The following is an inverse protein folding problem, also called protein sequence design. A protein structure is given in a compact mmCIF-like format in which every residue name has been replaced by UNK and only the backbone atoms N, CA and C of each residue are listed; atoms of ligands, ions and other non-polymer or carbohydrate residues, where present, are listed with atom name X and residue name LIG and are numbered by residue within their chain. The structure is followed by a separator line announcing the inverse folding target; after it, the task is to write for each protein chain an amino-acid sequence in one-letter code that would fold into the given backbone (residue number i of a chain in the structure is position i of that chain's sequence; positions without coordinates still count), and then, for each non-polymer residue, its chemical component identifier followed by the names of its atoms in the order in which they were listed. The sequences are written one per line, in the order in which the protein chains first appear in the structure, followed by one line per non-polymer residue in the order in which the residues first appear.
data_IF_341438958469
#
_entry.id   IF_341438958469
#
_cell.length_a   1.000
_cell.length_b   1.000
_cell.length_c   1.000
_cell.angle_alpha   90.00
_cell.angle_beta   90.00
_cell.angle_gamma   90.00
#
_symmetry.space_group_name_H-M   'P 1'
#
loop_
_entity.id
_entity.type
_entity.pdbx_description
1 polymer ?
#
# COMPACT_ATOMS: atom_id res chain seq x y z
N UNK A 1 -0.95 11.91 -35.16
CA UNK A 1 -1.14 11.51 -34.17
C UNK A 1 -0.41 11.95 -33.03
N UNK A 2 -0.19 12.55 -31.80
CA UNK A 2 0.60 13.07 -31.14
C UNK A 2 1.77 12.77 -30.54
N UNK A 3 2.73 13.10 -31.13
CA UNK A 3 4.01 12.92 -30.18
C UNK A 3 3.98 13.23 -28.57
N UNK A 4 3.07 14.19 -28.66
CA UNK A 4 2.90 14.71 -27.08
C UNK A 4 2.16 13.46 -26.15
N UNK A 5 1.59 12.47 -26.68
CA UNK A 5 0.80 11.10 -26.05
C UNK A 5 2.59 10.15 -25.76
N UNK A 6 3.05 10.25 -26.91
CA UNK A 6 3.97 9.62 -26.03
C UNK A 6 5.26 9.73 -25.23
N UNK A 7 5.05 11.38 -25.67
CA UNK A 7 6.07 11.71 -24.27
C UNK A 7 5.43 11.72 -22.96
N UNK A 8 4.44 11.89 -22.90
CA UNK A 8 3.40 11.78 -21.83
C UNK A 8 3.70 9.90 -21.58
N UNK A 9 2.89 9.33 -22.09
CA UNK A 9 3.50 7.76 -21.68
C UNK A 9 4.85 7.80 -21.23
N UNK A 10 6.57 8.13 -21.55
CA UNK A 10 7.17 7.84 -21.34
C UNK A 10 7.49 8.24 -20.38
N UNK A 11 7.16 10.01 -20.19
CA UNK A 11 7.69 10.05 -18.90
C UNK A 11 6.39 9.55 -17.69
N UNK A 12 5.33 9.46 -18.06
CA UNK A 12 5.13 8.73 -16.51
C UNK A 12 5.31 6.89 -16.88
N UNK A 13 6.11 6.74 -17.77
CA UNK A 13 6.62 5.32 -17.29
C UNK A 13 8.01 5.05 -16.88
N UNK A 14 8.77 6.66 -16.72
CA UNK A 14 9.89 7.11 -16.53
C UNK A 14 10.22 7.92 -15.21
N UNK A 15 9.13 8.28 -14.53
CA UNK A 15 8.64 8.54 -13.06
C UNK A 15 9.10 7.33 -12.38
N UNK A 16 10.18 7.01 -12.17
CA UNK A 16 10.62 5.51 -11.40
C UNK A 16 9.20 5.35 -10.68
N UNK A 17 8.91 4.60 -10.60
CA UNK A 17 8.01 3.71 -9.11
C UNK A 17 9.58 4.16 -8.23
N UNK A 18 9.14 4.32 -7.25
CA UNK A 18 10.17 5.06 -5.80
C UNK A 18 10.01 4.00 -4.93
N UNK A 19 9.15 2.86 -5.31
CA UNK A 19 8.82 1.41 -4.83
C UNK A 19 9.99 0.92 -4.51
N UNK A 20 10.12 0.61 -3.35
CA UNK A 20 10.91 -0.45 -2.36
C UNK A 20 10.72 -1.47 -2.15
N UNK A 21 11.31 -2.46 -2.97
CA UNK A 21 10.53 -4.03 -2.27
C UNK A 21 11.57 -4.95 -1.63
N UNK A 22 11.65 -5.54 -0.54
CA UNK A 22 11.54 -6.39 -0.04
C UNK A 22 11.33 -7.77 0.13
N UNK A 23 12.54 -9.07 -0.07
CA UNK A 23 11.68 -9.76 -0.15
C UNK A 23 11.01 -10.93 1.41
N UNK A 24 9.48 -10.95 1.24
CA UNK A 24 8.89 -11.64 1.73
C UNK A 24 9.39 -12.82 2.49
N UNK A 25 9.97 -14.17 2.14
CA UNK A 25 9.84 -15.51 2.08
C UNK A 25 8.68 -15.85 2.40
N UNK A 26 7.31 -15.26 2.23
CA UNK A 26 6.16 -16.03 2.47
C UNK A 26 5.23 -16.55 1.60
N UNK A 27 5.40 -18.28 1.30
CA UNK A 27 4.77 -18.87 0.31
C UNK A 27 3.62 -18.08 0.41
N UNK A 28 2.99 -18.23 -1.11
CA UNK A 28 1.83 -17.59 -1.48
C UNK A 28 1.86 -15.95 -1.45
N UNK A 29 2.58 -15.17 -0.97
CA UNK A 29 2.61 -13.88 -1.12
C UNK A 29 3.64 -13.18 -1.87
N UNK A 30 3.23 -12.42 -2.14
CA UNK A 30 4.38 -11.39 -3.18
C UNK A 30 5.73 -10.98 -1.73
N UNK A 31 6.58 -9.94 -2.99
CA UNK A 31 7.42 -9.37 -1.76
C UNK A 31 6.74 -8.25 -1.28
N UNK A 32 7.22 -7.55 -0.30
CA UNK A 32 7.44 -6.74 0.61
C UNK A 32 7.22 -5.51 -0.35
N UNK A 33 6.60 -4.48 -0.72
CA UNK A 33 6.60 -3.15 -0.92
C UNK A 33 5.95 -2.12 -0.35
N UNK A 34 6.37 -1.04 -0.32
CA UNK A 34 6.16 -0.13 -0.05
C UNK A 34 6.36 1.82 -0.76
N UNK A 35 5.82 2.57 -0.63
CA UNK A 35 6.14 4.15 -1.72
C UNK A 35 7.50 4.40 -1.89
N UNK A 36 8.01 4.75 -0.94
CA UNK A 36 9.56 4.88 -0.67
C UNK A 36 10.29 4.57 0.89
N UNK A 37 11.45 5.27 0.68
CA UNK A 37 12.07 4.90 2.06
C UNK A 37 11.65 5.07 3.25
N UNK A 38 11.06 6.78 3.31
CA UNK A 38 10.79 7.22 4.37
C UNK A 38 8.94 6.72 5.03
N UNK A 39 8.63 5.69 3.67
CA UNK A 39 6.89 5.46 4.04
C UNK A 39 7.11 4.35 5.12
N UNK A 40 6.55 4.56 6.47
CA UNK A 40 6.30 2.73 7.19
C UNK A 40 5.37 2.12 6.78
N UNK A 41 4.29 2.69 6.18
CA UNK A 41 3.37 1.58 5.38
C UNK A 41 3.86 0.69 4.67
N UNK A 42 4.04 -0.89 4.86
CA UNK A 42 4.09 -1.90 4.05
C UNK A 42 3.65 -2.65 3.17
N UNK A 43 2.89 -2.97 2.25
CA UNK A 43 2.50 -3.28 1.35
C UNK A 43 2.50 -5.19 1.24
N UNK A 44 1.62 -6.17 0.84
CA UNK A 44 2.20 -7.31 0.16
C UNK A 44 0.59 -8.03 -0.24
N UNK A 45 0.77 -8.60 -1.08
CA UNK A 45 0.35 -9.34 -2.20
C UNK A 45 -0.55 -10.95 -1.78
N UNK A 46 -1.55 -11.30 -1.38
CA UNK A 46 -2.09 -12.70 -1.18
C UNK A 46 -2.28 -13.43 -2.37
N UNK A 47 -0.74 -14.02 -3.02
CA UNK A 47 -1.06 -14.65 -4.79
C UNK A 47 -2.26 -15.71 -4.58
N UNK A 48 -2.95 -15.67 -6.12
CA UNK A 48 -4.30 -16.39 -6.33
C UNK A 48 -5.69 -16.24 -5.47
N UNK A 49 -5.71 -14.56 -4.73
CA UNK A 49 -6.71 -14.01 -4.00
C UNK A 49 -7.12 -12.64 -4.59
N UNK A 50 -8.15 -12.43 -4.95
CA UNK A 50 -8.87 -11.29 -5.45
C UNK A 50 -9.58 -10.21 -4.17
N UNK A 51 -9.62 -9.27 -4.20
CA UNK A 51 -9.97 -8.01 -3.37
C UNK A 51 -9.73 -7.77 -1.36
N UNK A 52 -8.44 -8.94 -1.27
CA UNK A 52 -7.38 -7.71 -0.04
C UNK A 52 -6.23 -7.19 -0.38
N UNK A 53 -6.41 -6.11 0.54
CA UNK A 53 -5.35 -4.93 0.65
C UNK A 53 -4.92 -5.53 1.88
N UNK A 54 -3.78 -5.57 2.01
CA UNK A 54 -2.94 -5.98 2.52
C UNK A 54 -1.46 -5.71 3.16
N UNK A 55 -1.85 -4.97 4.39
CA UNK A 55 -0.53 -4.02 4.97
C UNK A 55 0.18 -4.17 6.21
N UNK A 56 1.23 -4.04 6.43
CA UNK A 56 1.86 -3.98 8.05
C UNK A 56 2.79 -3.06 8.18
N UNK A 57 3.20 -2.70 9.48
CA UNK A 57 4.32 -1.86 9.70
C UNK A 57 5.10 -2.63 10.15
N UNK A 58 5.25 -3.63 10.17
CA UNK A 58 6.88 -4.11 10.62
C UNK A 58 7.08 -5.23 10.09
N UNK A 59 6.38 -5.76 9.23
CA UNK A 59 6.48 -7.24 7.98
C UNK A 59 6.14 -8.83 8.90
N UNK A 60 5.72 -8.34 10.01
CA UNK A 60 5.08 -9.82 10.84
C UNK A 60 3.99 -9.38 10.72
N UNK A 61 3.38 -8.64 11.17
CA UNK A 61 1.30 -8.40 11.69
C UNK A 61 1.29 -8.17 10.32
N UNK A 62 0.31 -8.87 9.75
CA UNK A 62 -0.48 -8.73 8.38
C UNK A 62 -2.19 -8.09 9.30
N UNK A 63 -2.73 -6.79 8.36
CA UNK A 63 -3.69 -6.35 8.28
C UNK A 63 -4.53 -6.43 6.86
N UNK A 64 -5.58 -7.27 6.99
CA UNK A 64 -6.56 -6.92 5.91
C UNK A 64 -7.23 -5.61 5.98
N UNK A 65 -6.89 -4.61 5.23
CA UNK A 65 -7.66 -3.10 4.93
C UNK A 65 -9.16 -3.32 5.54
N UNK A 66 -10.03 -4.08 5.28
CA UNK A 66 -11.45 -3.88 4.91
C UNK A 66 -11.90 -4.44 6.29
N UNK A 67 -11.68 -5.47 6.98
CA UNK A 67 -11.85 -6.21 7.56
C UNK A 67 -10.90 -5.19 9.07
N UNK A 68 -10.19 -5.34 9.05
CA UNK A 68 -9.02 -4.52 9.96
C UNK A 68 -9.19 -3.12 10.27
N UNK A 69 -8.93 -2.24 9.36
CA UNK A 69 -9.26 -0.70 9.61
C UNK A 69 -10.48 -0.38 10.16
N UNK A 70 -10.77 0.66 10.84
CA UNK A 70 -9.51 1.11 12.20
C UNK A 70 -9.35 0.42 13.26
N UNK A 71 -10.51 -0.70 13.31
CA UNK A 71 -10.79 -1.15 14.80
C UNK A 71 -9.87 -2.28 15.71
N UNK A 72 -9.25 -3.15 14.67
CA UNK A 72 -8.29 -4.02 15.05
C UNK A 72 -7.00 -3.58 14.96
N UNK A 73 -6.49 -2.58 14.28
CA UNK A 73 -5.25 -1.93 14.44
C UNK A 73 -5.16 -0.57 15.90
N UNK A 74 -3.56 -0.85 16.16
CA UNK A 74 -3.56 0.53 17.26
C UNK A 74 -3.49 1.87 17.05
N UNK A 75 -3.85 2.50 17.71
CA UNK A 75 -4.24 3.90 17.70
C UNK A 75 -2.76 4.50 16.73
N UNK A 76 -1.66 4.37 17.22
CA UNK A 76 -0.67 4.84 16.27
C UNK A 76 -0.27 4.38 14.81
N UNK A 77 -0.39 3.01 15.03
CA UNK A 77 -0.67 1.99 13.58
C UNK A 77 -1.86 3.56 12.68
N UNK A 78 -3.30 3.45 12.92
CA UNK A 78 -4.25 4.08 12.26
C UNK A 78 -3.48 5.59 11.65
N UNK A 79 -3.03 6.54 12.96
CA UNK A 79 -2.13 7.61 12.56
C UNK A 79 -1.43 7.93 11.80
N UNK A 80 -0.38 6.72 11.64
CA UNK A 80 1.19 6.82 10.85
C UNK A 80 -0.09 6.49 9.03
N UNK A 81 -1.27 5.58 9.48
CA UNK A 81 -1.60 4.85 7.69
C UNK A 81 -2.43 6.08 7.26
N UNK A 82 -2.98 7.28 8.33
CA UNK A 82 -4.11 8.08 8.07
C UNK A 82 -2.87 9.17 7.05
N UNK A 83 -1.91 9.38 7.38
CA UNK A 83 -1.44 10.41 7.18
C UNK A 83 -0.56 9.86 5.77
N UNK A 84 0.37 8.64 5.67
CA UNK A 84 0.66 8.07 4.84
C UNK A 84 -0.27 8.00 3.10
N UNK A 85 -1.29 7.12 3.17
CA UNK A 85 -2.38 6.68 2.54
C UNK A 85 -3.60 6.97 2.68
N UNK A 86 -3.56 8.54 2.16
CA UNK A 86 -4.47 9.47 2.45
C UNK A 86 -5.59 9.11 1.34
N UNK A 87 -5.48 8.75 0.86
CA UNK A 87 -6.81 8.79 -0.26
C UNK A 87 -7.39 7.18 0.35
N UNK A 88 -7.31 6.10 1.22
CA UNK A 88 -7.49 5.07 1.42
C UNK A 88 -7.80 5.82 3.56
N UNK A 89 -7.46 6.54 3.90
CA UNK A 89 -7.74 6.86 5.07
C UNK A 89 -9.35 7.88 4.67
N UNK A 90 -9.70 8.44 3.71
CA UNK A 90 -10.63 9.37 3.83
C UNK A 90 -11.69 8.14 2.61
N UNK A 91 -10.98 7.36 1.91
CA UNK A 91 -12.34 6.09 1.39
C UNK A 91 -12.89 5.48 3.06
N UNK A 92 -12.61 5.24 3.76
CA UNK A 92 -12.65 4.46 5.68
C UNK A 92 -12.95 5.49 6.03
N UNK A 93 -13.20 6.94 5.75
CA UNK A 93 -13.24 7.74 7.36
C UNK A 93 -14.69 7.39 7.95
N UNK A 94 -15.78 6.82 7.24
CA UNK A 94 -16.87 6.42 8.16
C UNK A 94 -16.95 5.43 8.91
N UNK A 95 -15.83 4.64 9.00
CA UNK A 95 -15.45 3.55 10.06
C UNK A 95 -14.95 4.06 11.52
N UNK A 96 -14.72 4.95 11.07
CA UNK A 96 -14.09 6.14 12.45
C UNK A 96 -15.24 6.22 13.51
N UNK A 97 -16.58 6.20 13.32
CA UNK A 97 -17.43 6.82 14.17
C UNK A 97 -17.58 6.08 15.70
#
# INVERSE_FOLDING_TARGET
MSNDLLELIEKATLEDDERIFEPSGLIGYSDWYKKNADSAVWWIDELDTYGRHLISFDRKKIYNLFADYPHNMKDEEVYIFDKEEHDWAEFFKSRKQ
#
